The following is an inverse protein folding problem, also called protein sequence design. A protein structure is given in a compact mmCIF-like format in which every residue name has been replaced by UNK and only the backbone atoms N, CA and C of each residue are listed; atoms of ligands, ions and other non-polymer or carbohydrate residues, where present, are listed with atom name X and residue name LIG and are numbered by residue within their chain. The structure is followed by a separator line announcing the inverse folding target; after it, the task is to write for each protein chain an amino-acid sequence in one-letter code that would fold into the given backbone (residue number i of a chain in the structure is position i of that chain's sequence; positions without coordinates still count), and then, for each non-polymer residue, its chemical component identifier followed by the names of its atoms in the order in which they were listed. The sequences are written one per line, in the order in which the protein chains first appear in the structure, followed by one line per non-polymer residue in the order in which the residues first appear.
data_IF_712452037271
#
_entry.id   IF_712452037271
#
_cell.length_a   1.000
_cell.length_b   1.000
_cell.length_c   1.000
_cell.angle_alpha   90.00
_cell.angle_beta   90.00
_cell.angle_gamma   90.00
#
_symmetry.space_group_name_H-M   'P 1'
#
loop_
_entity.id
_entity.type
_entity.pdbx_description
1 polymer ?
#
# COMPACT_ATOMS: atom_id res chain seq x y z
N UNK A 1 21.88 2.71 3.54
CA UNK A 1 21.06 1.97 3.47
C UNK A 1 21.50 0.81 4.47
N UNK A 2 21.19 0.79 5.47
CA UNK A 2 20.98 -0.75 6.37
C UNK A 2 21.02 -1.85 5.88
N UNK A 3 21.62 -3.10 5.60
CA UNK A 3 21.33 -4.36 4.66
C UNK A 3 20.16 -4.80 5.89
N UNK A 4 19.44 -5.19 5.45
CA UNK A 4 17.97 -5.99 5.65
C UNK A 4 18.41 -7.13 6.17
N UNK A 5 18.06 -7.47 7.40
CA UNK A 5 18.39 -8.84 8.17
C UNK A 5 17.69 -9.94 6.95
N UNK A 6 18.31 -10.92 6.85
CA UNK A 6 17.73 -12.43 5.93
C UNK A 6 16.29 -12.30 6.19
N UNK A 7 15.61 -12.44 7.63
CA UNK A 7 14.17 -12.42 7.78
C UNK A 7 13.45 -10.99 6.81
N UNK A 8 13.48 -10.27 7.11
CA UNK A 8 13.38 -8.77 6.24
C UNK A 8 13.15 -8.35 4.98
N UNK A 9 14.13 -9.56 4.33
CA UNK A 9 14.37 -9.94 3.30
C UNK A 9 13.40 -10.86 2.84
N UNK A 10 12.60 -11.72 3.23
CA UNK A 10 12.11 -12.29 3.00
C UNK A 10 10.47 -11.86 3.01
N UNK A 11 10.58 -11.18 4.26
CA UNK A 11 8.72 -10.34 4.00
C UNK A 11 8.72 -9.49 3.07
N UNK A 12 9.98 -8.67 2.62
CA UNK A 12 9.86 -7.84 1.66
C UNK A 12 9.17 -8.71 0.18
N UNK A 13 10.17 -9.31 0.20
CA UNK A 13 9.94 -10.69 -1.35
C UNK A 13 8.82 -11.17 -1.10
N UNK A 14 8.01 -11.35 -0.39
CA UNK A 14 6.80 -12.03 -0.29
C UNK A 14 6.12 -11.13 -0.51
N UNK A 15 5.99 -9.64 0.17
CA UNK A 15 5.12 -8.04 -0.67
C UNK A 15 5.42 -8.05 -2.09
N UNK A 16 6.74 -8.41 -2.78
CA UNK A 16 6.67 -8.36 -3.88
C UNK A 16 5.97 -9.12 -4.92
N UNK A 17 6.19 -10.47 -4.42
CA UNK A 17 5.88 -11.62 -5.08
C UNK A 17 4.16 -11.62 -4.83
N UNK A 18 3.66 -11.03 -4.17
CA UNK A 18 2.55 -11.44 -3.42
C UNK A 18 1.55 -9.77 -4.44
N UNK A 19 2.04 -8.32 -4.45
CA UNK A 19 1.86 -7.72 -5.55
C UNK A 19 1.33 -7.88 -6.82
N UNK A 20 2.34 -8.69 -7.17
CA UNK A 20 2.63 -9.10 -8.66
C UNK A 20 1.65 -10.04 -8.94
N UNK A 21 1.44 -11.04 -7.96
CA UNK A 21 0.91 -12.89 -8.56
C UNK A 21 -0.37 -12.87 -7.59
N UNK A 22 -0.51 -12.22 -6.81
CA UNK A 22 -1.50 -12.60 -5.48
C UNK A 22 -0.97 -14.41 -4.54
N UNK A 23 -1.75 -13.93 -3.55
CA UNK A 23 -1.84 -14.96 -2.44
C UNK A 23 -1.38 -16.58 -2.79
N UNK A 24 -1.90 -16.84 -3.73
CA UNK A 24 -2.20 -18.23 -4.17
C UNK A 24 -0.91 -18.64 -4.66
N UNK A 25 -0.29 -17.53 -5.54
CA UNK A 25 0.40 -18.27 -6.71
C UNK A 25 1.81 -17.82 -5.88
N UNK A 26 1.71 -17.20 -4.91
CA UNK A 26 3.34 -16.88 -3.87
C UNK A 26 3.77 -18.21 -3.27
N UNK A 27 4.68 -18.87 -3.63
CA UNK A 27 5.40 -20.05 -3.22
C UNK A 27 6.70 -19.50 -2.19
N UNK A 28 6.24 -20.54 -0.54
CA UNK A 28 7.68 -20.26 0.31
C UNK A 28 8.88 -20.48 -0.51
N UNK A 29 9.16 -21.42 -1.56
CA UNK A 29 10.23 -21.63 -2.13
C UNK A 29 10.48 -20.71 -3.00
N UNK A 30 10.18 -20.04 -3.77
CA UNK A 30 9.70 -18.99 -4.20
C UNK A 30 10.78 -17.58 -3.86
N UNK A 31 9.61 -17.60 -2.46
CA UNK A 31 10.24 -16.26 -1.55
C UNK A 31 11.82 -16.39 -1.18
N UNK A 32 12.03 -17.50 -1.07
CA UNK A 32 13.30 -17.82 -0.07
C UNK A 32 14.92 -17.58 -1.41
N UNK A 33 14.12 -17.80 -2.60
CA UNK A 33 14.88 -17.59 -3.68
C UNK A 33 14.95 -16.09 -3.83
N UNK A 34 13.55 -15.33 -4.23
CA UNK A 34 13.93 -14.07 -4.23
C UNK A 34 14.67 -12.68 -3.40
N UNK A 35 14.38 -13.47 -1.99
CA UNK A 35 15.50 -12.78 -0.86
C UNK A 35 17.00 -13.28 -0.73
N UNK A 36 17.33 -14.02 -1.84
CA UNK A 36 18.22 -14.69 -1.35
C UNK A 36 19.07 -15.71 -0.28
N UNK A 37 17.73 -16.06 0.21
CA UNK A 37 17.79 -16.62 1.67
C UNK A 37 18.43 -18.51 1.49
N UNK A 38 19.09 -19.26 2.44
CA UNK A 38 18.88 -20.18 2.63
C UNK A 38 17.29 -20.87 2.81
N UNK A 39 17.22 -21.90 1.59
CA UNK A 39 15.82 -22.71 2.03
C UNK A 39 15.86 -23.21 3.41
N UNK A 40 16.63 -23.57 4.09
CA UNK A 40 16.47 -24.36 5.48
C UNK A 40 16.27 -23.00 6.37
N UNK A 41 15.88 -21.76 6.09
CA UNK A 41 15.93 -20.89 7.17
C UNK A 41 14.85 -20.54 7.11
N UNK A 42 13.21 -20.61 5.94
CA UNK A 42 12.04 -20.13 6.22
C UNK A 42 11.00 -21.22 7.47
N UNK A 43 11.66 -22.13 7.53
CA UNK A 43 11.39 -23.00 8.75
C UNK A 43 11.45 -22.09 10.31
N UNK A 44 12.84 -21.94 10.11
CA UNK A 44 13.41 -21.27 11.46
C UNK A 44 12.65 -19.58 11.51
N UNK A 45 12.52 -18.81 10.55
CA UNK A 45 12.48 -17.78 10.89
C UNK A 45 10.24 -18.11 10.43
N UNK A 46 9.33 -18.61 9.63
CA UNK A 46 8.00 -18.89 9.79
C UNK A 46 7.80 -20.18 10.36
N UNK A 47 7.44 -20.20 11.60
CA UNK A 47 6.99 -21.75 11.83
C UNK A 47 6.07 -21.93 11.65
N UNK A 48 4.86 -20.97 11.34
CA UNK A 48 3.23 -20.78 10.95
C UNK A 48 3.35 -20.73 9.61
N UNK A 49 4.55 -20.88 9.03
CA UNK A 49 4.39 -21.11 7.27
C UNK A 49 4.49 -19.87 6.41
N UNK A 50 3.08 -20.21 5.34
CA UNK A 50 2.87 -19.24 4.25
C UNK A 50 1.94 -18.35 4.71
N UNK A 51 1.25 -18.64 5.56
CA UNK A 51 0.02 -18.01 6.80
C UNK A 51 1.03 -16.67 7.10
N UNK A 52 1.95 -17.01 7.99
CA UNK A 52 2.40 -16.15 9.08
C UNK A 52 3.39 -15.21 8.09
N UNK A 53 3.80 -15.84 6.65
CA UNK A 53 4.95 -14.92 5.95
C UNK A 53 3.88 -14.22 5.14
N UNK A 54 2.53 -14.19 4.84
CA UNK A 54 1.87 -13.49 3.93
C UNK A 54 1.52 -12.50 5.16
N UNK A 55 0.91 -13.00 6.41
CA UNK A 55 0.30 -11.86 7.09
C UNK A 55 1.07 -10.85 7.58
N UNK A 56 2.80 -11.25 7.68
CA UNK A 56 3.43 -10.37 7.63
C UNK A 56 4.50 -9.38 6.68
N UNK A 57 4.05 -10.10 5.47
CA UNK A 57 4.14 -9.50 4.43
C UNK A 57 3.29 -7.91 3.69
N UNK A 58 2.05 -8.51 4.22
CA UNK A 58 1.29 -7.14 4.28
C UNK A 58 0.95 -6.62 5.48
N UNK A 59 1.35 -6.82 6.76
CA UNK A 59 1.39 -5.92 7.97
C UNK A 59 2.88 -4.90 7.85
N UNK A 60 3.81 -5.53 6.96
CA UNK A 60 4.77 -4.81 6.10
C UNK A 60 4.63 -3.55 4.84
N UNK A 61 3.54 -4.18 4.29
CA UNK A 61 3.06 -3.13 3.16
C UNK A 61 2.24 -1.98 3.70
N UNK A 62 1.50 -2.21 4.87
CA UNK A 62 0.40 -1.00 5.14
C UNK A 62 1.19 -0.45 6.14
N UNK A 63 2.50 -0.68 7.17
CA UNK A 63 3.47 0.53 7.53
C UNK A 63 4.31 0.87 6.42
N UNK A 64 4.98 0.24 5.74
CA UNK A 64 5.30 1.14 4.54
C UNK A 64 4.44 1.87 3.82
N UNK A 65 3.38 1.92 3.40
CA UNK A 65 2.05 2.99 2.98
C UNK A 65 2.70 4.20 3.97
N UNK A 66 1.89 4.09 4.60
CA UNK A 66 1.82 4.39 6.14
C UNK A 66 3.14 5.56 6.34
N UNK A 67 4.34 5.24 6.08
CA UNK A 67 5.18 5.63 6.34
C UNK A 67 5.89 6.52 5.68
N UNK A 68 5.64 6.40 4.49
CA UNK A 68 5.80 7.30 3.30
C UNK A 68 4.62 8.67 2.92
N UNK A 69 3.77 8.58 4.22
CA UNK A 69 2.71 9.97 4.37
C UNK A 69 3.73 11.43 4.32
N UNK A 70 4.78 11.18 5.21
CA UNK A 70 5.88 12.10 6.23
C UNK A 70 6.81 12.61 4.39
N UNK A 71 6.88 11.29 3.56
CA UNK A 71 8.02 11.98 2.96
C UNK A 71 6.98 12.50 1.63
N UNK A 72 5.78 12.06 1.11
CA UNK A 72 4.93 12.67 0.40
C UNK A 72 4.45 14.32 1.01
N UNK A 73 4.56 14.56 1.94
CA UNK A 73 4.20 15.78 2.61
C UNK A 73 5.56 17.06 2.65
N UNK A 74 6.87 16.37 2.39
CA UNK A 74 8.51 16.72 2.50
C UNK A 74 8.52 16.93 0.98
N UNK A 75 7.90 16.66 0.09
CA UNK A 75 7.96 16.73 -1.68
C UNK A 75 7.38 18.48 -1.65
N UNK A 76 6.31 18.38 -1.11
CA UNK A 76 5.19 19.72 -0.95
C UNK A 76 6.03 20.97 -0.59
N UNK A 77 5.89 21.95 -1.51
CA UNK A 77 6.43 23.47 -0.91
C UNK A 77 5.18 23.86 -0.18
N UNK A 78 3.73 23.87 -0.38
CA UNK A 78 2.76 24.33 0.55
C UNK A 78 1.75 22.79 0.68
N UNK A 79 1.86 22.01 1.65
CA UNK A 79 0.78 20.88 1.58
C UNK A 79 -0.33 20.81 1.76
N UNK A 80 -1.09 20.58 1.09
CA UNK A 80 -2.61 20.26 0.59
C UNK A 80 -3.55 19.27 0.85
N UNK A 81 -4.64 18.33 1.05
CA UNK A 81 -4.90 17.42 1.13
C UNK A 81 -5.14 16.95 -0.55
N UNK A 82 -5.49 17.33 -1.65
CA UNK A 82 -5.33 17.32 -2.60
C UNK A 82 -3.88 17.19 -3.67
N UNK A 83 -2.66 17.83 -3.03
CA UNK A 83 -2.01 17.55 -2.79
C UNK A 83 -1.09 16.59 -2.79
N UNK A 84 -1.08 16.67 -0.94
CA UNK A 84 -0.71 14.76 -0.41
C UNK A 84 -1.58 13.68 -1.67
N UNK A 85 -2.77 13.83 -2.00
CA UNK A 85 -3.38 12.93 -2.76
C UNK A 85 -2.79 12.43 -4.20
N UNK A 86 -2.23 14.34 -4.59
CA UNK A 86 -1.41 13.56 -5.99
C UNK A 86 0.01 12.90 -6.03
N UNK A 87 0.69 13.34 -4.84
CA UNK A 87 1.97 12.59 -4.15
C UNK A 87 1.97 11.41 -4.39
N UNK A 88 0.60 10.62 -4.05
CA UNK A 88 0.47 9.18 -3.40
C UNK A 88 -0.23 8.57 -4.88
N UNK A 89 -0.73 9.33 -5.39
CA UNK A 89 -0.69 8.91 -7.15
C UNK A 89 0.23 8.77 -8.01
N UNK A 90 1.17 9.75 -7.73
CA UNK A 90 2.14 9.86 -8.51
C UNK A 90 3.67 8.89 -8.49
N UNK A 91 3.59 8.52 -7.22
CA UNK A 91 4.43 7.47 -6.85
C UNK A 91 4.28 6.30 -8.02
N UNK A 92 3.08 5.63 -7.76
CA UNK A 92 2.34 4.40 -8.74
C UNK A 92 2.43 4.81 -10.36
N UNK A 93 1.99 5.85 -10.87
CA UNK A 93 2.39 6.98 -12.21
C UNK A 93 4.05 6.30 -12.35
N UNK A 94 5.12 6.55 -11.54
CA UNK A 94 6.25 6.67 -11.94
C UNK A 94 6.79 5.56 -11.87
N UNK A 95 6.47 4.54 -10.93
CA UNK A 95 6.38 3.07 -10.74
C UNK A 95 6.16 2.63 -11.97
N UNK A 96 4.76 2.60 -12.62
CA UNK A 96 4.24 2.24 -13.71
C UNK A 96 4.83 2.33 -15.01
N UNK A 97 5.62 3.80 -15.55
CA UNK A 97 6.34 4.55 -16.31
C UNK A 97 7.56 3.55 -16.15
N UNK A 98 8.19 3.24 -15.47
CA UNK A 98 9.74 2.72 -15.21
C UNK A 98 9.90 1.05 -15.01
N UNK A 99 8.79 0.34 -14.71
CA UNK A 99 8.82 -1.32 -14.33
C UNK A 99 7.27 -2.05 -15.13
N UNK A 100 6.61 -1.20 -15.87
CA UNK A 100 5.11 -1.51 -16.40
C UNK A 100 4.21 -1.99 -15.17
N UNK A 101 3.41 -2.52 -15.75
CA UNK A 101 1.65 -2.70 -15.01
C UNK A 101 1.56 -3.76 -13.84
N UNK A 102 3.07 -4.44 -14.09
CA UNK A 102 2.95 -5.89 -13.30
C UNK A 102 2.84 -6.07 -11.92
N UNK A 103 3.00 -4.86 -10.95
CA UNK A 103 2.71 -4.45 -9.39
C UNK A 103 1.37 -3.87 -8.79
N UNK A 104 0.70 -4.49 -8.37
CA UNK A 104 -0.67 -3.76 -7.45
C UNK A 104 -0.31 -3.44 -5.92
N UNK A 105 -1.28 -3.19 -5.31
CA UNK A 105 -0.96 -3.23 -3.56
C UNK A 105 -1.21 -4.07 -3.32
N UNK A 106 -0.48 -5.42 -2.10
CA UNK A 106 0.15 -6.42 -1.83
C UNK A 106 -0.97 -6.96 -0.87
N UNK A 107 -1.46 -5.45 -0.12
CA UNK A 107 -2.79 -5.76 0.95
C UNK A 107 -4.02 -5.76 -0.23
N UNK A 108 -4.26 -4.99 -0.62
CA UNK A 108 -5.50 -5.56 -1.90
C UNK A 108 -5.75 -6.88 -2.23
N UNK A 109 -4.34 -7.41 -2.49
CA UNK A 109 -4.38 -8.35 -3.66
C UNK A 109 -4.83 -9.99 -2.24
N UNK A 110 -4.00 -9.59 -1.18
CA UNK A 110 -4.51 -10.41 -0.24
C UNK A 110 -5.58 -10.25 0.66
N UNK A 111 -6.49 -9.24 0.11
CA UNK A 111 -7.72 -9.29 0.68
C UNK A 111 -8.60 -9.89 -0.23
N UNK A 112 -8.15 -10.02 -1.48
CA UNK A 112 -9.28 -10.40 -2.68
C UNK A 112 -9.07 -12.11 -2.39
N UNK A 113 -7.57 -12.44 -2.30
CA UNK A 113 -7.16 -13.70 -2.07
C UNK A 113 -7.96 -14.45 -1.31
N UNK A 114 -7.87 -13.98 0.14
CA UNK A 114 -8.11 -14.59 1.28
C UNK A 114 -8.95 -14.23 2.29
N UNK A 115 -9.56 -13.17 1.92
CA UNK A 115 -10.69 -12.70 3.36
C UNK A 115 -11.82 -13.60 3.74
N UNK A 116 -12.47 -14.30 3.09
CA UNK A 116 -13.38 -14.94 3.52
C UNK A 116 -12.56 -16.63 3.75
N UNK A 117 -11.30 -17.30 2.82
CA UNK A 117 -10.11 -18.29 3.22
C UNK A 117 -9.86 -18.38 4.97
N UNK A 118 -9.45 -17.05 4.70
CA UNK A 118 -7.98 -16.97 6.41
C UNK A 118 -8.34 -15.94 7.45
N UNK A 119 -9.26 -16.30 8.23
CA UNK A 119 -9.62 -14.92 9.20
C UNK A 119 -8.31 -14.18 9.32
N UNK A 120 -6.93 -14.89 9.66
CA UNK A 120 -5.73 -13.98 10.36
C UNK A 120 -5.07 -13.28 9.14
N UNK A 121 -5.37 -13.34 8.00
CA UNK A 121 -5.21 -12.77 6.72
C UNK A 121 -5.83 -11.48 6.67
N UNK A 122 -7.09 -11.63 7.09
CA UNK A 122 -8.47 -10.76 7.07
C UNK A 122 -7.91 -9.95 8.36
N UNK A 123 -7.61 -10.31 9.22
CA UNK A 123 -7.33 -9.10 10.59
C UNK A 123 -5.51 -8.38 10.11
N UNK A 124 -4.97 -9.14 9.36
CA UNK A 124 -3.76 -8.77 9.18
C UNK A 124 -3.74 -7.51 8.05
N UNK A 125 -4.85 -7.31 7.03
CA UNK A 125 -5.06 -7.14 5.60
C UNK A 125 -5.96 -5.35 6.71
N UNK A 126 -6.75 -5.76 7.17
CA UNK A 126 -7.71 -4.47 8.21
C UNK A 126 -6.43 -3.77 8.67
N UNK A 127 -5.65 -4.52 9.51
CA UNK A 127 -4.41 -3.93 10.20
C UNK A 127 -3.46 -2.73 9.50
N UNK A 128 -3.24 -3.47 8.35
CA UNK A 128 -2.31 -2.75 7.38
C UNK A 128 -3.24 -1.78 6.60
N UNK A 129 -4.27 -1.80 6.14
CA UNK A 129 -5.07 -0.23 5.84
C UNK A 129 -5.09 0.28 6.81
N UNK A 130 -5.50 0.38 8.00
CA UNK A 130 -5.67 0.85 9.35
C UNK A 130 -4.30 1.89 9.40
N UNK A 131 -3.23 1.25 9.17
CA UNK A 131 -1.78 1.39 9.64
C UNK A 131 -1.63 2.73 8.52
N UNK A 132 -2.09 2.42 7.58
CA UNK A 132 -2.01 3.52 5.96
C UNK A 132 -2.91 4.64 6.43
N UNK A 133 -4.17 4.51 6.37
CA UNK A 133 -5.29 5.76 6.70
C UNK A 133 -5.19 6.04 7.60
N UNK A 134 -5.01 5.77 8.92
CA UNK A 134 -3.85 6.78 10.12
C UNK A 134 -3.02 7.86 10.32
N UNK A 135 -2.06 7.64 9.20
CA UNK A 135 -1.02 8.79 8.64
C UNK A 135 -1.98 9.78 7.54
N UNK A 136 -2.42 9.25 6.67
CA UNK A 136 -3.34 10.28 6.02
C UNK A 136 -3.93 10.97 7.05
N UNK A 137 -4.95 10.36 7.94
CA UNK A 137 -5.78 11.21 8.73
C UNK A 137 -5.54 12.34 9.14
N UNK A 138 -4.08 11.86 9.91
CA UNK A 138 -3.54 13.08 10.79
C UNK A 138 -3.12 14.12 9.93
N UNK A 139 -2.25 13.36 9.02
CA UNK A 139 -1.87 14.70 7.85
C UNK A 139 -2.75 15.51 7.09
N UNK A 140 -4.58 15.11 7.45
CA UNK A 140 -5.36 15.41 6.90
C UNK A 140 -5.79 17.24 7.59
N UNK A 141 -5.58 16.38 9.40
CA UNK A 141 -6.03 17.40 10.76
C UNK A 141 -5.11 18.27 10.27
N UNK A 142 -3.61 17.80 10.01
CA UNK A 142 -2.84 19.07 9.98
C UNK A 142 -2.71 20.21 8.93
N UNK A 143 -3.39 19.70 7.89
CA UNK A 143 -3.79 20.68 7.05
C UNK A 143 -4.98 21.42 6.98
N UNK A 144 -5.98 21.14 8.47
CA UNK A 144 -7.15 22.03 8.67
C UNK A 144 -8.15 21.50 8.22
N UNK A 145 -8.28 19.95 7.73
CA UNK A 145 -9.87 19.29 7.84
C UNK A 145 -9.95 19.27 9.22
N UNK A 146 -11.28 19.40 9.28
CA UNK A 146 -12.43 18.68 10.55
C UNK A 146 -12.20 17.79 11.16
N UNK A 147 -11.48 17.52 12.40
CA UNK A 147 -11.50 16.21 12.83
C UNK A 147 -12.22 14.62 12.23
N UNK A 148 -13.71 15.34 12.74
CA UNK A 148 -14.73 14.46 12.43
C UNK A 148 -14.79 13.85 10.81
N UNK A 149 -14.07 15.02 9.95
CA UNK A 149 -14.07 13.63 8.68
C UNK A 149 -12.79 13.31 8.12
N UNK A 150 -11.26 13.61 9.25
CA UNK A 150 -10.14 13.15 8.71
C UNK A 150 -10.22 11.87 8.05
N UNK A 151 -11.03 10.74 9.06
CA UNK A 151 -10.98 9.22 9.27
C UNK A 151 -11.86 8.78 7.33
N UNK A 152 -12.78 9.29 7.13
CA UNK A 152 -13.55 9.40 6.10
C UNK A 152 -13.30 9.87 4.83
N UNK A 153 -12.49 10.92 4.98
CA UNK A 153 -11.55 11.28 3.80
C UNK A 153 -10.05 10.49 3.17
N UNK A 154 -9.65 10.69 4.38
CA UNK A 154 -7.97 9.29 4.21
C UNK A 154 -8.97 8.41 3.71
N UNK A 155 -10.01 6.88 4.36
CA UNK A 155 -10.63 6.15 3.88
C UNK A 155 -10.45 6.22 2.15
N UNK A 156 -11.52 7.42 1.81
CA UNK A 156 -11.92 7.72 0.58
C UNK A 156 -10.80 7.80 -0.43
N UNK A 157 -9.76 8.70 -0.04
CA UNK A 157 -8.41 8.67 -0.52
C UNK A 157 -7.73 7.15 -0.86
N UNK A 158 -7.60 6.49 -0.08
CA UNK A 158 -6.81 5.10 -0.46
C UNK A 158 -8.28 3.73 -1.39
N UNK A 159 -9.27 4.26 -0.87
CA UNK A 159 -9.87 3.69 -1.94
C UNK A 159 -10.33 4.02 -3.36
N UNK A 160 -9.96 5.17 -3.59
CA UNK A 160 -10.24 5.70 -4.96
C UNK A 160 -8.93 5.42 -5.58
N UNK A 161 -7.69 5.53 -4.88
CA UNK A 161 -6.48 5.23 -5.32
C UNK A 161 -6.16 3.27 -6.01
N UNK A 162 -6.82 2.42 -4.81
CA UNK A 162 -6.79 1.25 -4.80
C UNK A 162 -7.58 1.05 -6.43
N UNK A 163 -8.98 1.71 -6.22
CA UNK A 163 -9.48 1.52 -7.43
C UNK A 163 -8.87 2.03 -8.93
N UNK A 164 -8.06 3.01 -8.52
CA UNK A 164 -7.37 3.37 -9.91
C UNK A 164 -6.84 3.15 -10.68
N UNK A 165 -5.45 1.84 -9.36
CA UNK A 165 -4.72 1.41 -9.51
C UNK A 165 -5.34 -0.32 -10.28
N UNK A 166 -6.21 -0.27 -9.82
CA UNK A 166 -7.20 -1.98 -10.44
C UNK A 166 -7.55 -1.96 -11.89
N UNK A 167 -7.66 -0.11 -12.01
CA UNK A 167 -7.98 -0.13 -13.57
C UNK A 167 -7.04 0.47 -14.26
N UNK A 168 -5.89 1.14 -14.49
CA UNK A 168 -4.70 0.94 -14.82
C UNK A 168 -3.93 -0.22 -14.91
N UNK A 169 -4.11 -1.15 -13.79
CA UNK A 169 -3.45 -2.27 -14.69
C UNK A 169 -4.26 -3.15 -15.50
N UNK A 170 -5.48 -2.99 -15.83
CA UNK A 170 -6.28 -4.09 -16.48
C UNK A 170 -6.42 -3.13 -17.97
N UNK A 171 -6.05 -1.79 -17.55
CA UNK A 171 -5.92 -0.97 -19.03
C UNK A 171 -4.82 -0.88 -19.35
N UNK A 172 -3.64 -1.08 -18.97
CA UNK A 172 -2.20 -1.11 -18.90
C UNK A 172 -1.83 0.69 -19.48
N UNK A 173 -3.08 1.42 -18.63
CA UNK A 173 -2.67 2.97 -18.92
C UNK A 173 -2.64 3.21 -17.48
N UNK A 174 -1.87 4.69 -17.25
CA UNK A 174 -2.15 5.39 -15.97
C UNK A 174 -3.66 6.48 -15.93
N UNK A 175 -3.95 6.90 -17.02
CA UNK A 175 -5.42 7.24 -16.97
C UNK A 175 -6.17 7.51 -16.09
N UNK A 176 -6.52 6.42 -15.51
CA UNK A 176 -7.57 5.90 -13.94
C UNK A 176 -6.80 6.66 -12.56
N UNK A 177 -5.22 6.69 -12.80
CA UNK A 177 -4.80 7.45 -12.01
C UNK A 177 -4.63 9.02 -11.86
N UNK A 178 -4.30 9.20 -13.04
CA UNK A 178 -4.08 10.77 -13.16
C UNK A 178 -5.50 10.88 -13.56
N UNK A 179 -6.58 10.62 -13.70
CA UNK A 179 -7.96 10.91 -13.62
C UNK A 179 -8.55 11.09 -12.17
N UNK A 180 -8.08 9.80 -11.19
CA UNK A 180 -8.58 10.27 -9.54
C UNK A 180 -7.35 11.02 -9.11
N UNK A 181 -6.63 11.91 -9.13
CA UNK A 181 -5.98 12.78 -8.86
C UNK A 181 -6.71 14.11 -9.07
N UNK A 182 -6.57 14.24 -10.56
CA UNK A 182 -7.61 15.67 -10.84
C UNK A 182 -8.64 15.97 -10.30
N UNK A 183 -9.58 14.87 -10.36
CA UNK A 183 -10.89 14.70 -10.04
C UNK A 183 -11.33 14.61 -8.42
N UNK A 184 -10.10 14.00 -8.04
CA UNK A 184 -10.54 14.11 -6.33
C UNK A 184 -9.79 15.33 -5.88
N UNK A 185 -8.65 15.92 -6.02
CA UNK A 185 -8.04 16.84 -5.52
C UNK A 185 -8.82 18.41 -5.11
N UNK A 186 -9.61 18.83 -5.97
CA UNK A 186 -9.80 19.97 -5.92
C UNK A 186 -11.24 19.89 -4.69
N UNK A 187 -11.62 18.40 -4.47
CA UNK A 187 -12.66 17.97 -3.27
C UNK A 187 -11.98 18.04 -2.04
N UNK A 188 -10.78 17.21 -1.88
CA UNK A 188 -10.18 17.18 -1.03
C UNK A 188 -9.90 18.57 -0.05
N UNK A 189 -9.37 19.74 -1.32
CA UNK A 189 -8.67 20.56 -0.79
C UNK A 189 -9.98 21.90 -0.54
N UNK A 190 -11.33 22.00 -0.72
CA UNK A 190 -12.30 22.22 -0.18
C UNK A 190 -12.54 21.61 1.11
N UNK A 191 -12.39 20.61 1.52
CA UNK A 191 -12.84 20.16 2.44
C UNK A 191 -11.80 20.72 3.41
N UNK A 192 -10.80 21.48 3.28
CA UNK A 192 -9.82 22.06 4.44
C UNK A 192 -10.22 23.93 4.65
N UNK A 193 -10.63 24.13 3.65
CA UNK A 193 -11.50 25.26 3.72
C UNK A 193 -12.66 25.65 4.28
N UNK A 194 -13.56 24.95 4.57
CA UNK A 194 -14.82 25.03 5.57
C UNK A 194 -14.46 25.13 6.71
N UNK A 195 -14.01 26.76 7.03
CA UNK A 195 -14.64 26.97 9.13
C UNK A 195 -15.72 27.90 8.47
#
# INVERSE_FOLDING_TARGET
MSERGPRERMVFSAAQLIRRDGVASTGMREVAAHAEAPRGSLQHYFPGGKEQLVNEAVGWAGRYAGNRVARFLAALPEPTPGGLFAEMVRQWTDEYERVGFGGGCPVAAATVDCAESTASTREAAAAAFAAWTGPVARALADMGVPEERTGDLATLMISTLEGALLIARAEQDVRALTTAARELAPLLDAAARTR
#
